data_IF_932849072223
#
_entry.id   IF_932849072223
#
_cell.length_a   1.000
_cell.length_b   1.000
_cell.length_c   1.000
_cell.angle_alpha   90.00
_cell.angle_beta   90.00
_cell.angle_gamma   90.00
#
_symmetry.space_group_name_H-M   'P 1'
#
loop_
_entity.id
_entity.type
_entity.pdbx_description
1 polymer ?
#
# COMPACT_ATOMS: atom_id res chain seq x y z
N UNK A 1 -30.46 -26.87 33.18
CA UNK A 1 -30.96 -27.81 32.12
C UNK A 1 -30.35 -27.93 31.33
N UNK A 2 -29.40 -28.82 31.11
CA UNK A 2 -28.42 -29.07 29.61
C UNK A 2 -29.28 -28.72 28.60
N UNK A 3 -29.37 -27.85 27.63
CA UNK A 3 -30.19 -27.97 26.58
C UNK A 3 -29.42 -29.11 25.54
N UNK A 4 -30.75 -29.58 24.77
CA UNK A 4 -30.74 -31.19 24.26
C UNK A 4 -29.90 -30.76 23.37
N UNK A 5 -28.75 -31.23 22.54
CA UNK A 5 -28.24 -31.00 21.24
C UNK A 5 -28.86 -31.41 20.28
N UNK A 6 -28.97 -30.46 19.01
CA UNK A 6 -29.57 -30.91 17.54
C UNK A 6 -28.96 -32.45 17.48
N UNK A 7 -29.80 -33.01 16.31
CA UNK A 7 -29.23 -34.05 16.05
C UNK A 7 -28.78 -33.75 14.57
N UNK A 8 -27.55 -34.62 14.19
CA UNK A 8 -26.51 -34.08 12.95
C UNK A 8 -27.48 -34.25 11.39
N UNK A 9 -28.46 -34.95 11.78
CA UNK A 9 -29.83 -34.72 10.30
C UNK A 9 -30.08 -33.73 10.51
N UNK A 10 -30.53 -32.98 12.31
CA UNK A 10 -31.24 -31.57 11.93
C UNK A 10 -30.56 -30.74 11.57
N UNK A 11 -29.36 -30.45 11.91
CA UNK A 11 -28.09 -29.68 11.17
C UNK A 11 -28.28 -29.66 10.21
N UNK A 12 -27.88 -30.90 9.13
CA UNK A 12 -28.07 -31.32 8.16
C UNK A 12 -29.04 -30.48 7.34
N UNK A 13 -29.95 -30.45 7.29
CA UNK A 13 -31.48 -29.74 7.39
C UNK A 13 -31.02 -28.93 6.99
N UNK A 14 -30.86 -27.70 8.23
CA UNK A 14 -30.72 -26.10 8.56
C UNK A 14 -29.61 -26.32 7.53
N UNK A 15 -28.42 -26.51 7.17
CA UNK A 15 -27.65 -25.85 6.35
C UNK A 15 -28.23 -26.14 4.62
N UNK A 16 -28.62 -27.34 4.44
CA UNK A 16 -29.68 -27.35 3.01
C UNK A 16 -30.71 -26.41 2.48
N UNK A 17 -31.28 -26.27 3.98
CA UNK A 17 -32.17 -24.96 3.87
C UNK A 17 -31.62 -23.68 3.65
N UNK A 18 -30.40 -23.52 4.58
CA UNK A 18 -29.93 -21.88 4.35
C UNK A 18 -29.00 -21.81 2.80
N UNK A 19 -28.80 -23.19 2.30
CA UNK A 19 -27.97 -23.06 0.79
C UNK A 19 -29.12 -22.53 0.11
N UNK A 20 -30.01 -23.35 0.18
CA UNK A 20 -31.18 -23.46 -1.30
C UNK A 20 -31.42 -21.61 -0.77
N UNK A 21 -32.01 -21.05 0.57
CA UNK A 21 -32.73 -19.61 0.75
C UNK A 21 -31.89 -18.62 0.24
N UNK A 22 -30.73 -19.55 0.50
CA UNK A 22 -29.17 -18.33 -0.09
C UNK A 22 -28.87 -18.04 -0.90
N UNK A 23 -29.34 -19.21 -2.09
CA UNK A 23 -29.38 -19.02 -3.44
C UNK A 23 -30.78 -18.44 -3.70
N UNK A 24 -31.62 -18.46 -3.50
CA UNK A 24 -32.82 -17.77 -4.05
C UNK A 24 -32.95 -16.44 -4.14
N UNK A 25 -32.31 -15.72 -2.55
CA UNK A 25 -32.20 -14.01 -2.20
C UNK A 25 -31.20 -13.51 -2.96
N UNK A 26 -30.27 -14.54 -3.20
CA UNK A 26 -29.05 -13.76 -4.15
C UNK A 26 -27.78 -13.82 -2.89
N UNK A 27 -28.36 -14.11 -1.24
CA UNK A 27 -27.07 -13.95 -0.47
C UNK A 27 -26.29 -14.81 0.01
N UNK A 28 -25.27 -14.53 0.59
CA UNK A 28 -24.37 -15.50 0.96
C UNK A 28 -24.50 -16.30 2.36
N UNK A 29 -24.55 -17.61 1.85
CA UNK A 29 -24.72 -18.78 2.94
C UNK A 29 -23.75 -18.70 4.08
N UNK A 30 -24.53 -18.77 5.20
CA UNK A 30 -22.92 -18.88 6.44
C UNK A 30 -23.63 -19.69 7.68
N UNK A 31 -22.64 -20.43 7.82
CA UNK A 31 -22.41 -21.39 9.09
C UNK A 31 -23.07 -20.20 10.02
N UNK A 32 -23.21 -19.20 10.90
CA UNK A 32 -23.71 -18.69 11.67
C UNK A 32 -25.17 -17.92 11.33
N UNK A 33 -25.50 -18.16 10.09
CA UNK A 33 -26.90 -17.87 10.30
C UNK A 33 -27.47 -19.54 10.30
N UNK A 34 -27.04 -20.50 10.17
CA UNK A 34 -27.14 -22.12 10.89
C UNK A 34 -27.12 -22.32 12.27
N UNK A 35 -26.11 -21.74 12.48
CA UNK A 35 -26.00 -21.53 14.58
C UNK A 35 -27.19 -21.23 14.83
N UNK A 36 -27.51 -19.98 14.31
CA UNK A 36 -28.51 -19.03 14.79
C UNK A 36 -30.20 -19.59 14.95
N UNK A 37 -30.09 -20.32 13.33
CA UNK A 37 -31.45 -21.25 13.19
C UNK A 37 -31.87 -22.48 14.12
N UNK A 38 -30.42 -23.55 14.02
CA UNK A 38 -30.42 -24.25 15.45
C UNK A 38 -30.63 -23.74 16.55
N UNK A 39 -30.17 -23.01 16.86
CA UNK A 39 -29.85 -22.58 18.65
C UNK A 39 -28.64 -22.87 19.29
N UNK A 40 -27.88 -23.59 18.20
CA UNK A 40 -26.36 -23.33 19.15
C UNK A 40 -25.69 -22.59 19.13
N UNK A 41 -24.84 -22.58 20.10
CA UNK A 41 -23.13 -21.62 20.27
C UNK A 41 -22.25 -21.89 19.56
N UNK A 42 -21.79 -21.02 18.55
CA UNK A 42 -20.52 -21.14 18.13
C UNK A 42 -19.75 -21.93 18.05
N UNK A 43 -19.11 -21.87 19.30
CA UNK A 43 -18.28 -22.91 19.97
C UNK A 43 -18.29 -24.64 19.99
N UNK A 44 -20.09 -24.68 20.29
CA UNK A 44 -20.69 -25.94 20.27
C UNK A 44 -20.91 -26.44 19.00
N UNK A 45 -21.17 -25.45 18.09
CA UNK A 45 -21.44 -26.14 16.90
C UNK A 45 -20.23 -26.42 16.14
N UNK A 46 -19.01 -26.06 16.27
CA UNK A 46 -17.56 -26.12 15.65
C UNK A 46 -16.98 -27.59 16.62
N UNK A 47 -17.48 -27.88 17.64
CA UNK A 47 -16.85 -28.97 18.46
C UNK A 47 -17.81 -29.99 18.14
N UNK A 48 -18.76 -29.85 17.96
CA UNK A 48 -20.06 -31.46 17.92
C UNK A 48 -20.07 -31.67 16.31
N UNK A 49 -20.11 -31.12 15.49
CA UNK A 49 -20.76 -30.94 14.00
C UNK A 49 -19.59 -30.83 13.27
N UNK A 50 -18.42 -31.22 13.17
CA UNK A 50 -16.78 -30.57 12.71
C UNK A 50 -17.31 -31.14 11.19
N UNK A 51 -17.63 -31.91 10.74
CA UNK A 51 -18.05 -33.07 9.21
C UNK A 51 -19.11 -32.09 8.62
N UNK A 52 -20.01 -31.97 9.58
CA UNK A 52 -21.10 -30.59 8.80
C UNK A 52 -20.81 -29.34 8.08
N UNK A 53 -19.95 -29.03 9.14
CA UNK A 53 -19.05 -27.99 8.32
C UNK A 53 -18.23 -28.09 7.10
N UNK A 54 -17.29 -29.11 7.29
CA UNK A 54 -16.49 -29.50 5.94
C UNK A 54 -17.78 -29.84 5.27
N UNK A 55 -18.57 -30.42 4.67
CA UNK A 55 -19.78 -30.73 3.77
C UNK A 55 -20.22 -29.33 3.42
N UNK A 56 -20.27 -28.88 4.42
CA UNK A 56 -21.25 -27.06 3.88
C UNK A 56 -20.21 -26.37 3.38
N UNK A 57 -18.95 -26.35 3.90
CA UNK A 57 -17.79 -25.00 3.24
C UNK A 57 -17.98 -26.17 1.61
N UNK A 58 -17.17 -27.40 1.64
CA UNK A 58 -17.46 -27.54 0.08
C UNK A 58 -18.58 -27.73 -0.86
N UNK A 59 -19.64 -27.40 -0.38
CA UNK A 59 -20.83 -26.80 -1.00
C UNK A 59 -21.04 -25.34 -1.30
N UNK A 60 -20.38 -24.88 -0.54
CA UNK A 60 -20.16 -23.37 -1.01
C UNK A 60 -18.94 -22.75 -1.73
N UNK A 61 -18.22 -23.64 -1.98
CA UNK A 61 -17.36 -23.49 -3.01
C UNK A 61 -17.73 -23.80 -4.48
N UNK A 62 -18.43 -25.48 -4.41
CA UNK A 62 -19.02 -25.73 -5.86
C UNK A 62 -20.01 -24.77 -5.89
N UNK A 63 -20.57 -24.45 -5.31
CA UNK A 63 -21.64 -22.92 -5.43
C UNK A 63 -21.12 -21.86 -6.20
N UNK A 64 -20.09 -21.26 -5.60
CA UNK A 64 -19.22 -20.29 -6.13
C UNK A 64 -18.50 -20.44 -7.39
N UNK A 65 -18.24 -21.32 -7.90
CA UNK A 65 -17.18 -22.01 -8.81
C UNK A 65 -18.10 -22.45 -10.00
N UNK A 66 -19.46 -22.51 -10.08
CA UNK A 66 -20.64 -22.72 -10.65
C UNK A 66 -21.33 -20.98 -11.19
N UNK A 67 -21.14 -20.39 -10.15
CA UNK A 67 -21.43 -18.76 -10.17
C UNK A 67 -20.91 -18.24 -11.19
N UNK A 68 -19.50 -18.79 -10.96
CA UNK A 68 -18.50 -17.88 -11.78
C UNK A 68 -18.57 -18.19 -13.23
N UNK A 69 -18.93 -18.13 -13.89
CA UNK A 69 -19.39 -18.48 -15.17
C UNK A 69 -17.84 -17.75 -16.26
N UNK A 70 -17.36 -19.22 -16.80
CA UNK A 70 -16.23 -18.38 -18.21
C UNK A 70 -15.81 -17.02 -18.56
N UNK A 71 -17.37 -16.39 -19.24
CA UNK A 71 -17.20 -15.24 -19.45
C UNK A 71 -17.23 -14.12 -18.70
N UNK A 72 -17.36 -14.32 -17.49
CA UNK A 72 -16.73 -13.46 -15.99
C UNK A 72 -15.38 -13.16 -16.01
N UNK A 73 -14.78 -14.56 -15.86
CA UNK A 73 -13.17 -15.31 -15.54
C UNK A 73 -12.87 -14.13 -16.48
N UNK A 74 -13.00 -14.74 -18.08
CA UNK A 74 -12.55 -14.07 -19.30
C UNK A 74 -12.19 -12.82 -19.33
N UNK A 75 -13.36 -11.87 -19.44
CA UNK A 75 -13.55 -10.45 -18.85
C UNK A 75 -13.11 -9.69 -18.01
N UNK A 76 -12.52 -10.46 -16.65
CA UNK A 76 -11.51 -10.20 -16.08
C UNK A 76 -10.25 -9.97 -16.08
N UNK A 77 -9.93 -11.14 -16.73
CA UNK A 77 -8.36 -11.41 -17.54
C UNK A 77 -8.03 -10.35 -18.54
N UNK A 78 -9.29 -9.96 -19.54
CA UNK A 78 -8.37 -9.23 -20.27
C UNK A 78 -8.57 -7.89 -19.83
N UNK A 79 -9.36 -7.31 -18.75
CA UNK A 79 -9.41 -5.76 -17.84
C UNK A 79 -8.09 -6.00 -17.21
N UNK A 80 -7.43 -7.10 -17.01
CA UNK A 80 -6.35 -6.96 -16.35
C UNK A 80 -5.00 -6.75 -16.92
N UNK A 81 -5.22 -7.23 -18.15
CA UNK A 81 -3.64 -7.19 -18.84
C UNK A 81 -4.38 -5.60 -19.66
N UNK A 82 -5.10 -5.59 -20.13
CA UNK A 82 -5.49 -3.74 -20.13
C UNK A 82 -4.63 -2.71 -19.33
N UNK A 83 -5.29 -3.13 -18.48
CA UNK A 83 -4.99 -2.00 -17.13
C UNK A 83 -3.12 -2.45 -17.32
N UNK A 84 -2.88 -3.39 -16.98
CA UNK A 84 -0.90 -3.60 -16.96
C UNK A 84 -0.12 -3.32 -18.08
N UNK A 85 -1.00 -3.06 -19.27
CA UNK A 85 -0.35 -1.89 -20.46
C UNK A 85 -0.65 -0.88 -20.41
N UNK A 86 -1.53 -0.14 -20.03
CA UNK A 86 -2.03 1.01 -19.62
C UNK A 86 -0.95 1.59 -18.17
N UNK A 87 -0.81 0.54 -17.21
CA UNK A 87 0.06 0.68 -16.44
C UNK A 87 1.66 1.18 -16.83
N UNK A 88 2.00 0.43 -17.78
CA UNK A 88 3.26 0.42 -18.72
C UNK A 88 3.31 1.21 -19.04
N UNK A 89 2.52 2.01 -19.71
CA UNK A 89 2.99 3.34 -20.69
C UNK A 89 2.53 4.66 -20.47
N UNK A 90 1.96 4.95 -18.71
CA UNK A 90 1.50 6.18 -18.00
C UNK A 90 2.89 6.03 -17.00
N UNK A 91 3.95 5.01 -17.05
CA UNK A 91 5.34 4.44 -16.37
C UNK A 91 6.22 5.20 -17.75
N UNK A 92 6.00 4.98 -18.86
CA UNK A 92 6.58 5.37 -19.55
C UNK A 92 7.13 6.92 -19.88
N UNK A 93 5.75 7.13 -19.90
CA UNK A 93 5.46 9.06 -19.99
C UNK A 93 5.81 9.60 -18.68
N UNK A 94 5.50 9.08 -17.82
CA UNK A 94 5.93 9.57 -16.55
C UNK A 94 7.47 10.16 -16.90
N UNK A 95 8.22 9.08 -17.25
CA UNK A 95 9.49 8.83 -17.59
C UNK A 95 9.97 10.13 -18.47
N UNK A 96 9.43 10.13 -19.61
CA UNK A 96 9.87 10.84 -20.55
C UNK A 96 9.40 12.66 -19.98
N UNK A 97 8.17 12.67 -19.13
CA UNK A 97 8.37 13.89 -18.35
C UNK A 97 9.10 14.44 -17.58
N UNK A 98 9.37 13.55 -16.63
CA UNK A 98 10.50 13.97 -15.43
C UNK A 98 11.39 14.53 -16.77
N UNK A 99 11.78 13.63 -17.34
CA UNK A 99 13.46 14.09 -18.17
C UNK A 99 13.29 15.41 -19.23
N UNK A 100 12.06 15.80 -19.51
CA UNK A 100 11.46 16.65 -20.37
C UNK A 100 11.92 17.87 -18.99
N UNK A 101 11.35 17.97 -18.03
CA UNK A 101 11.22 18.79 -17.13
C UNK A 101 12.55 18.94 -16.72
N UNK A 102 13.36 18.12 -16.78
CA UNK A 102 15.10 18.05 -16.14
C UNK A 102 15.85 19.14 -17.39
N UNK A 103 15.70 18.73 -18.37
CA UNK A 103 16.01 19.49 -19.38
C UNK A 103 16.03 20.84 -19.39
N UNK A 104 14.96 20.96 -19.40
CA UNK A 104 13.91 22.62 -19.26
C UNK A 104 14.14 23.22 -18.07
N UNK A 105 14.90 22.96 -16.68
CA UNK A 105 15.55 23.62 -15.57
C UNK A 105 16.93 23.67 -15.94
N UNK A 106 17.70 22.79 -16.84
CA UNK A 106 19.24 22.89 -16.88
C UNK A 106 19.14 24.14 -18.04
N UNK A 107 18.13 24.31 -19.40
CA UNK A 107 18.18 25.30 -20.35
C UNK A 107 17.77 27.05 -19.38
N UNK A 108 17.07 26.67 -18.93
CA UNK A 108 16.31 27.98 -17.87
C UNK A 108 17.45 28.48 -16.78
N UNK A 109 18.30 27.79 -16.20
CA UNK A 109 19.51 27.85 -15.89
C UNK A 109 20.22 28.86 -16.30
N UNK A 110 20.51 28.24 -17.44
CA UNK A 110 21.53 28.46 -18.42
C UNK A 110 21.31 29.78 -19.12
N UNK A 111 19.81 29.73 -19.46
CA UNK A 111 19.49 31.28 -20.19
C UNK A 111 19.58 32.66 -19.05
N UNK A 112 19.44 31.80 -17.70
CA UNK A 112 19.59 33.05 -17.04
C UNK A 112 20.72 33.47 -16.69
N UNK A 113 21.85 32.64 -16.45
CA UNK A 113 23.59 33.37 -16.97
C UNK A 113 23.85 33.64 -17.56
N UNK A 114 23.08 33.18 -18.90
CA UNK A 114 23.73 33.92 -19.75
C UNK A 114 22.68 35.81 -19.75
N UNK A 115 21.87 35.58 -19.50
CA UNK A 115 21.37 37.01 -19.12
C UNK A 115 22.40 37.76 -18.37
N UNK A 116 22.46 36.86 -17.21
CA UNK A 116 23.00 37.50 -15.99
C UNK A 116 24.42 38.49 -16.61
N UNK A 117 25.06 37.70 -17.23
CA UNK A 117 26.76 38.02 -17.95
C UNK A 117 26.49 39.40 -18.96
N UNK A 118 25.84 39.06 -19.69
CA UNK A 118 25.32 40.01 -20.80
C UNK A 118 25.01 41.41 -19.86
N UNK A 119 24.21 41.39 -18.78
CA UNK A 119 23.60 42.73 -17.99
C UNK A 119 25.05 43.09 -17.29
N UNK A 120 26.00 42.27 -16.88
CA UNK A 120 27.47 42.62 -15.98
C UNK A 120 26.62 42.47 -14.36
N UNK A 121 25.85 41.91 -13.75
CA UNK A 121 25.10 41.59 -13.03
C UNK A 121 26.01 40.28 -12.06
N UNK A 122 27.11 40.37 -11.28
CA UNK A 122 27.21 39.57 -10.68
C UNK A 122 26.98 38.89 -9.51
N UNK A 123 26.33 37.78 -9.35
CA UNK A 123 25.52 37.30 -8.45
C UNK A 123 26.28 37.37 -7.04
N UNK A 124 25.71 37.99 -6.12
CA UNK A 124 25.64 38.19 -4.99
C UNK A 124 25.59 37.22 -3.98
N UNK A 125 25.82 35.74 -4.49
CA UNK A 125 25.46 34.51 -3.25
C UNK A 125 27.42 34.18 -3.68
N UNK A 126 27.85 34.57 -4.86
CA UNK A 126 29.31 34.83 -4.74
C UNK A 126 30.32 35.49 -4.39
N UNK A 127 29.84 36.44 -3.93
CA UNK A 127 30.04 37.88 -3.22
C UNK A 127 30.45 37.12 -2.02
N UNK A 128 29.09 36.69 -1.61
CA UNK A 128 28.93 36.23 -0.03
C UNK A 128 30.16 35.01 0.47
N UNK A 129 30.23 34.30 -0.71
CA UNK A 129 31.44 33.19 -0.41
C UNK A 129 33.09 34.00 -0.37
N UNK A 130 33.21 35.12 -1.33
CA UNK A 130 34.05 35.47 -1.45
C UNK A 130 34.65 36.70 -0.27
N UNK A 131 33.52 37.20 0.53
CA UNK A 131 34.19 37.85 1.51
C UNK A 131 34.34 37.35 2.81
N UNK A 132 33.61 36.20 2.93
CA UNK A 132 33.67 34.80 4.41
C UNK A 132 35.46 34.69 4.50
N UNK A 133 36.18 34.70 3.88
CA UNK A 133 36.88 33.57 3.58
C UNK A 133 38.46 34.94 4.38
N UNK A 134 38.09 35.98 5.15
CA UNK A 134 39.38 36.48 5.36
C UNK A 134 39.76 36.03 6.92
N UNK A 135 41.01 35.13 7.13
CA UNK A 135 41.67 35.58 8.51
C UNK A 135 41.81 36.21 9.21
N UNK A 136 41.49 36.95 10.31
CA UNK A 136 41.78 37.79 11.60
C UNK A 136 43.22 37.43 11.69
N UNK A 137 44.15 37.92 11.48
CA UNK A 137 45.27 38.02 12.33
C UNK A 137 45.75 39.35 13.05
N UNK A 138 45.30 39.06 14.07
CA UNK A 138 46.34 39.92 15.04
C UNK A 138 45.81 41.11 15.51
N UNK A 139 45.35 41.45 17.09
CA UNK A 139 45.98 42.17 17.82
C UNK A 139 45.98 41.82 19.41
N UNK A 140 46.98 42.43 19.99
CA UNK A 140 47.08 42.29 21.32
C UNK A 140 47.05 41.24 22.48
N UNK A 141 48.15 40.97 23.24
CA UNK A 141 49.45 41.61 23.64
C UNK A 141 50.72 41.14 24.41
N UNK A 142 51.60 42.06 24.54
CA UNK A 142 52.64 41.32 25.11
C UNK A 142 53.10 41.48 26.41
N UNK A 143 54.26 41.26 27.52
CA UNK A 143 55.16 40.05 27.57
C UNK A 143 55.09 39.88 28.73
N UNK A 144 55.56 38.69 28.94
CA UNK A 144 56.29 38.36 30.48
C UNK A 144 57.58 37.19 30.21
N UNK A 145 58.25 38.24 30.56
CA UNK A 145 59.84 37.66 31.09
C UNK A 145 59.99 36.70 32.72
N UNK A 146 60.62 36.38 32.45
CA UNK A 146 61.24 35.36 33.77
C UNK A 146 60.81 33.61 33.48
N UNK A 147 62.40 32.95 33.85
CA UNK A 147 63.63 33.09 34.41
C UNK A 147 64.29 32.19 33.65
N UNK A 148 65.31 32.61 33.64
CA UNK A 148 66.36 31.20 33.14
C UNK A 148 66.60 29.76 34.51
N UNK A 149 66.89 28.30 34.77
CA UNK A 149 67.09 27.97 35.16
C UNK A 149 67.41 26.54 34.74
N UNK A 150 68.32 26.17 34.44
CA UNK A 150 69.37 24.90 34.90
C UNK A 150 69.98 24.94 35.91
N UNK A 151 69.80 23.92 36.38
CA UNK A 151 70.43 23.03 37.43
C UNK A 151 69.60 22.42 38.30
#
# INVERSE_FOLDING_TARGET
MNPLLPTSAHVRTAMETELRESQALGRRATVSTVEKQVGVSHATFYRNYPDQIVWFKAQLDAQRETRTSPKVTAKREDDLARLRGENTDLRKLVKIYAEAIRQLTLAEAALEDELQALAGVARLDERRRQRGGRPEYGRNGPPDRLTDGQG
#
